data_IF_570773707959
#
_entry.id   IF_570773707959
#
_cell.length_a   1.000
_cell.length_b   1.000
_cell.length_c   1.000
_cell.angle_alpha   90.00
_cell.angle_beta   90.00
_cell.angle_gamma   90.00
#
_symmetry.space_group_name_H-M   'P 1'
#
loop_
_entity.id
_entity.type
_entity.pdbx_description
1 polymer ?
#
# COMPACT_ATOMS: atom_id res chain seq x y z
N UNK A 1 1.46 -7.58 46.98
CA UNK A 1 1.81 -7.72 45.43
C UNK A 1 0.80 -7.66 44.48
N UNK A 2 0.74 -6.17 44.27
CA UNK A 2 0.17 -6.12 43.27
C UNK A 2 -0.06 -6.45 41.66
N UNK A 3 -1.10 -7.41 41.10
CA UNK A 3 -0.89 -7.91 40.14
C UNK A 3 -1.50 -7.05 38.99
N UNK A 4 -0.40 -6.68 37.97
CA UNK A 4 -0.99 -5.44 37.36
C UNK A 4 -1.66 -6.39 36.26
N UNK A 5 -3.24 -5.79 36.83
CA UNK A 5 -4.11 -5.63 35.68
C UNK A 5 -3.54 -5.37 34.30
N UNK A 6 -3.40 -5.74 33.24
CA UNK A 6 -3.06 -5.24 31.83
C UNK A 6 -4.44 -5.39 31.00
N UNK A 7 -5.23 -4.32 31.31
CA UNK A 7 -6.27 -4.73 30.56
C UNK A 7 -6.06 -4.80 28.68
N UNK A 8 -6.42 -6.18 28.47
CA UNK A 8 -5.98 -6.65 27.27
C UNK A 8 -6.95 -6.04 26.44
N UNK A 9 -7.78 -5.23 26.62
CA UNK A 9 -9.21 -4.19 25.74
C UNK A 9 -8.64 -3.10 25.36
N UNK A 10 -7.35 -2.85 25.68
CA UNK A 10 -6.58 -1.58 25.29
C UNK A 10 -5.58 -1.39 24.36
N UNK A 11 -6.34 -1.94 22.92
CA UNK A 11 -5.27 -2.19 21.57
C UNK A 11 -4.37 -1.07 21.63
N UNK A 12 -3.38 -1.83 21.48
CA UNK A 12 -2.36 -0.55 21.07
C UNK A 12 -2.75 0.63 20.30
N UNK A 13 -2.35 1.85 20.30
CA UNK A 13 -3.22 2.68 19.61
C UNK A 13 -2.01 2.96 18.85
N UNK A 14 -0.93 2.51 18.70
CA UNK A 14 -0.02 2.17 17.49
C UNK A 14 0.42 0.97 16.65
N UNK A 15 -0.56 0.08 17.05
CA UNK A 15 -0.90 -1.20 15.88
C UNK A 15 -1.30 -0.66 15.09
N UNK A 16 -0.24 -0.81 13.68
CA UNK A 16 -0.28 -1.19 12.53
C UNK A 16 -1.88 -1.67 12.38
N UNK A 17 -1.60 -3.05 12.50
CA UNK A 17 -2.91 -3.82 11.68
C UNK A 17 -4.55 -3.12 12.09
N UNK A 18 -4.57 -2.23 13.47
CA UNK A 18 -5.89 -1.55 13.56
C UNK A 18 -6.03 -0.71 12.41
N UNK A 19 -5.21 0.17 12.45
CA UNK A 19 -5.37 1.41 11.90
C UNK A 19 -5.44 1.16 10.30
N UNK A 20 -4.68 -0.01 9.78
CA UNK A 20 -4.27 -0.21 8.25
C UNK A 20 -5.17 -1.86 8.33
N UNK A 21 -6.47 -1.97 8.57
CA UNK A 21 -6.82 -3.11 7.68
C UNK A 21 -6.51 -4.09 6.79
N UNK A 22 -5.54 -4.95 6.48
CA UNK A 22 -5.59 -5.54 4.98
C UNK A 22 -6.01 -6.67 4.88
N UNK A 23 -7.43 -6.63 4.16
CA UNK A 23 -7.74 -7.69 3.81
C UNK A 23 -7.38 -8.67 2.96
N UNK A 24 -7.80 -10.12 3.23
CA UNK A 24 -7.02 -11.08 2.96
C UNK A 24 -7.10 -11.28 0.98
N UNK A 25 -6.26 -11.60 0.67
CA UNK A 25 -6.06 -11.93 -0.58
C UNK A 25 -7.57 -12.50 -1.19
N UNK A 26 -7.72 -12.52 -2.11
CA UNK A 26 -9.24 -12.82 -3.24
C UNK A 26 -8.82 -14.71 -3.47
N UNK A 27 -9.30 -15.44 -3.35
CA UNK A 27 -8.87 -17.08 -3.42
C UNK A 27 -9.04 -16.86 -5.14
N UNK A 28 -9.85 -16.17 -5.92
CA UNK A 28 -9.77 -15.74 -7.63
C UNK A 28 -10.05 -14.72 -8.11
N UNK A 29 -8.85 -14.23 -8.91
CA UNK A 29 -9.13 -12.71 -9.83
C UNK A 29 -10.50 -13.15 -10.52
N UNK A 30 -11.55 -12.08 -10.34
CA UNK A 30 -12.29 -12.10 -11.35
C UNK A 30 -11.91 -10.88 -12.38
N UNK A 31 -11.56 -11.24 -13.52
CA UNK A 31 -11.41 -10.25 -14.21
C UNK A 31 -11.91 -9.14 -14.58
N UNK A 32 -13.36 -9.50 -15.01
CA UNK A 32 -14.56 -8.82 -15.32
C UNK A 32 -14.72 -7.56 -13.93
N UNK A 33 -14.58 -8.37 -12.93
CA UNK A 33 -14.91 -7.36 -11.70
C UNK A 33 -14.09 -5.91 -11.38
N UNK A 34 -12.80 -6.89 -11.72
CA UNK A 34 -11.77 -5.84 -11.59
C UNK A 34 -11.42 -4.97 -12.75
N UNK A 35 -12.05 -5.09 -14.02
CA UNK A 35 -11.75 -4.10 -15.16
C UNK A 35 -13.06 -3.11 -14.78
N UNK A 36 -14.65 -3.65 -13.82
CA UNK A 36 -15.17 -2.47 -13.65
C UNK A 36 -14.83 -1.87 -12.82
N UNK A 37 -14.36 -2.55 -11.04
CA UNK A 37 -13.85 -1.43 -10.33
C UNK A 37 -12.50 -0.57 -11.05
N UNK A 38 -11.88 -1.10 -11.81
CA UNK A 38 -10.71 0.22 -12.50
C UNK A 38 -11.55 1.51 -13.34
N UNK A 39 -12.41 0.82 -13.82
CA UNK A 39 -13.01 1.75 -14.85
C UNK A 39 -13.87 2.79 -13.52
N UNK A 40 -14.46 1.98 -12.62
CA UNK A 40 -15.15 3.20 -11.75
C UNK A 40 -13.93 4.13 -10.61
N UNK A 41 -13.27 3.67 -10.40
CA UNK A 41 -12.38 4.19 -9.69
C UNK A 41 -11.47 5.17 -10.47
N UNK A 42 -11.33 5.40 -11.91
CA UNK A 42 -11.01 5.86 -12.72
C UNK A 42 -11.61 7.20 -12.96
N UNK A 43 -13.41 7.11 -13.22
CA UNK A 43 -14.28 7.73 -13.13
C UNK A 43 -14.06 8.39 -12.01
N UNK A 44 -14.36 7.99 -10.32
CA UNK A 44 -14.11 8.67 -9.49
C UNK A 44 -12.81 9.94 -9.42
N UNK A 45 -11.51 9.10 -9.50
CA UNK A 45 -10.77 10.05 -9.78
C UNK A 45 -10.81 10.88 -10.84
N UNK A 46 -10.83 11.16 -12.13
CA UNK A 46 -11.78 12.41 -12.73
C UNK A 46 -12.60 13.26 -12.16
N UNK A 47 -13.61 13.05 -11.32
CA UNK A 47 -14.41 14.18 -10.59
C UNK A 47 -13.52 15.08 -9.33
N UNK A 48 -12.53 13.91 -8.83
CA UNK A 48 -12.17 14.11 -7.75
C UNK A 48 -10.82 15.14 -7.83
N UNK A 49 -10.01 15.32 -8.98
CA UNK A 49 -8.52 15.69 -9.20
C UNK A 49 -9.08 17.37 -9.28
N UNK A 50 -10.11 17.84 -9.80
CA UNK A 50 -10.32 19.07 -10.32
C UNK A 50 -10.20 20.06 -11.20
N UNK A 51 -9.57 18.76 -12.56
CA UNK A 51 -9.15 18.86 -13.93
C UNK A 51 -10.08 18.50 -14.73
N UNK A 52 -10.14 18.92 -15.64
CA UNK A 52 -10.79 18.65 -17.04
C UNK A 52 -10.45 17.20 -17.89
N UNK A 53 -11.20 16.62 -17.96
CA UNK A 53 -10.47 15.17 -19.08
C UNK A 53 -9.71 15.63 -19.49
N UNK A 54 -9.61 16.74 -20.84
CA UNK A 54 -8.75 17.15 -21.60
C UNK A 54 -7.41 17.49 -20.72
N UNK A 55 -7.46 18.13 -20.23
CA UNK A 55 -5.97 18.56 -18.70
C UNK A 55 -5.76 17.15 -18.96
N UNK A 56 -6.32 15.89 -18.48
CA UNK A 56 -5.80 15.26 -17.77
C UNK A 56 -5.09 14.08 -18.67
N UNK A 57 -5.50 13.95 -19.72
CA UNK A 57 -5.26 13.25 -21.35
C UNK A 57 -4.19 14.37 -22.13
N UNK A 58 -3.52 15.45 -21.75
CA UNK A 58 -2.51 16.06 -22.15
C UNK A 58 -1.77 16.13 -21.53
N UNK A 59 -1.41 15.91 -19.91
CA UNK A 59 -0.81 15.74 -19.38
C UNK A 59 -0.41 14.12 -19.20
N UNK A 60 -1.33 13.23 -19.15
CA UNK A 60 -0.87 12.06 -19.43
C UNK A 60 0.19 11.87 -20.85
N UNK A 61 -0.29 12.28 -21.82
CA UNK A 61 0.17 12.52 -22.82
C UNK A 61 1.74 13.10 -23.26
N UNK A 62 2.27 14.22 -22.30
CA UNK A 62 3.30 14.71 -21.93
C UNK A 62 3.99 13.72 -21.06
N UNK A 63 3.51 12.95 -19.88
CA UNK A 63 4.35 11.96 -19.02
C UNK A 63 4.73 10.96 -19.83
N UNK A 64 3.95 10.65 -20.81
CA UNK A 64 4.10 9.72 -21.74
C UNK A 64 5.55 9.54 -23.10
N UNK A 65 5.90 10.55 -23.07
CA UNK A 65 6.74 10.66 -24.08
C UNK A 65 6.04 12.14 -25.28
N UNK A 66 5.31 12.45 -25.11
CA UNK A 66 4.46 13.06 -26.15
C UNK A 66 4.68 12.65 -27.88
N UNK A 67 5.03 11.41 -28.00
CA UNK A 67 4.71 10.99 -29.17
C UNK A 67 3.18 10.31 -30.04
N UNK A 68 3.10 10.47 -31.38
CA UNK A 68 1.66 10.12 -31.70
C UNK A 68 1.13 8.66 -31.06
N UNK A 69 2.30 7.94 -30.85
CA UNK A 69 1.81 6.41 -29.99
C UNK A 69 1.35 6.33 -28.71
N UNK A 70 2.05 7.27 -28.27
CA UNK A 70 1.62 7.81 -27.01
C UNK A 70 0.11 8.80 -26.84
N UNK A 71 -0.17 9.16 -27.67
CA UNK A 71 -1.37 10.16 -27.68
C UNK A 71 -2.41 9.73 -26.58
N UNK A 72 -3.23 10.21 -26.00
CA UNK A 72 -4.33 10.20 -24.84
C UNK A 72 -5.28 11.01 -25.46
N UNK A 73 -6.00 10.99 -25.85
CA UNK A 73 -7.29 11.45 -26.12
C UNK A 73 -8.52 11.12 -25.18
N UNK A 74 -9.33 12.53 -24.87
CA UNK A 74 -10.39 12.58 -23.80
C UNK A 74 -11.53 11.38 -24.40
N UNK A 75 -11.29 11.05 -25.64
CA UNK A 75 -12.32 9.98 -26.01
C UNK A 75 -11.92 8.52 -25.44
N UNK A 76 -10.63 8.53 -25.25
CA UNK A 76 -9.94 7.18 -24.83
C UNK A 76 -10.34 6.84 -23.04
N UNK A 77 -10.16 8.60 -22.78
CA UNK A 77 -10.40 8.58 -21.22
C UNK A 77 -11.75 8.24 -20.65
N UNK A 78 -12.77 8.39 -21.50
CA UNK A 78 -14.10 8.11 -21.11
C UNK A 78 -13.82 6.95 -21.94
N UNK A 79 -13.53 6.05 -22.50
CA UNK A 79 -13.91 5.00 -22.57
C UNK A 79 -12.96 3.90 -22.10
N UNK A 80 -12.22 4.36 -20.67
CA UNK A 80 -11.36 3.70 -19.85
C UNK A 80 -12.38 3.61 -18.82
N UNK A 81 -13.52 4.71 -18.33
CA UNK A 81 -14.42 4.51 -16.81
C UNK A 81 -15.45 4.12 -17.11
N UNK A 82 -15.32 3.64 -18.96
CA UNK A 82 -17.15 3.12 -18.71
C UNK A 82 -17.35 1.34 -18.56
N UNK A 83 -17.83 1.13 -17.17
CA UNK A 83 -17.70 0.06 -16.58
C UNK A 83 -18.61 -0.80 -17.56
N UNK A 84 -19.21 -0.53 -18.52
CA UNK A 84 -20.05 -1.47 -19.90
C UNK A 84 -18.83 -1.61 -20.96
N UNK A 85 -17.71 -1.06 -20.88
CA UNK A 85 -17.08 -1.29 -21.92
C UNK A 85 -15.23 -2.01 -21.64
N UNK A 86 -16.10 -3.27 -21.59
CA UNK A 86 -15.11 -4.21 -20.77
C UNK A 86 -13.66 -4.48 -21.56
N UNK A 87 -13.72 -4.73 -23.15
CA UNK A 87 -12.68 -4.41 -23.94
C UNK A 87 -11.27 -3.01 -24.04
N UNK A 88 -11.94 -2.25 -23.01
CA UNK A 88 -11.01 -1.11 -23.45
C UNK A 88 -10.99 -1.30 -22.04
N UNK A 89 -9.06 -1.77 -21.59
CA UNK A 89 -8.83 -1.80 -20.28
C UNK A 89 -7.63 -0.99 -20.71
N UNK A 90 -7.19 -0.17 -19.48
CA UNK A 90 -5.81 0.61 -19.54
C UNK A 90 -4.74 -0.25 -19.49
N UNK A 91 -3.65 0.31 -20.38
CA UNK A 91 -2.46 -0.39 -19.86
C UNK A 91 -2.04 -0.08 -18.59
N UNK A 92 -1.04 -0.72 -17.59
CA UNK A 92 -0.31 -0.43 -16.20
C UNK A 92 0.59 1.26 -16.67
N UNK A 93 0.97 1.25 -18.17
CA UNK A 93 2.10 2.84 -18.58
C UNK A 93 0.76 3.68 -18.28
N UNK A 94 0.01 3.57 -18.83
CA UNK A 94 -1.05 4.83 -18.96
C UNK A 94 -1.74 5.12 -17.67
N UNK A 95 -1.90 3.81 -16.94
CA UNK A 95 -2.45 3.78 -15.32
C UNK A 95 -1.77 4.70 -14.57
N UNK A 96 0.01 4.31 -15.16
CA UNK A 96 0.77 5.54 -13.91
C UNK A 96 0.84 6.71 -14.71
N UNK A 97 0.63 7.08 -15.97
CA UNK A 97 0.45 8.29 -16.42
C UNK A 97 -0.69 8.74 -15.98
N UNK A 98 -1.88 8.07 -15.77
CA UNK A 98 -3.34 8.84 -15.05
C UNK A 98 -3.27 8.71 -13.63
N UNK A 99 -2.64 8.28 -13.34
CA UNK A 99 -2.30 8.60 -11.72
C UNK A 99 -1.39 9.97 -11.29
N UNK A 100 -0.33 9.87 -12.29
CA UNK A 100 0.02 11.06 -12.11
C UNK A 100 -0.01 12.18 -12.84
N UNK A 101 -0.93 12.39 -13.20
CA UNK A 101 -1.88 13.37 -14.20
C UNK A 101 -3.10 13.96 -12.91
N UNK A 102 -3.26 12.97 -12.42
CA UNK A 102 -4.28 13.37 -11.67
C UNK A 102 -4.43 13.62 -10.31
N UNK A 103 -3.35 13.28 -10.07
CA UNK A 103 -2.51 13.47 -8.40
C UNK A 103 -3.42 12.20 -7.34
N UNK A 104 -4.08 11.30 -8.28
CA UNK A 104 -5.31 10.61 -7.24
C UNK A 104 -4.24 9.33 -6.86
N UNK A 105 -3.09 9.69 -5.80
CA UNK A 105 -2.43 8.44 -5.69
C UNK A 105 -3.17 6.99 -4.36
N UNK A 106 -4.22 7.65 -3.94
CA UNK A 106 -5.09 6.16 -3.37
C UNK A 106 -5.64 5.25 -4.90
N UNK A 107 -5.37 5.64 -5.82
CA UNK A 107 -5.57 4.53 -6.99
C UNK A 107 -4.45 3.19 -7.29
N UNK A 108 -3.68 3.78 -6.25
CA UNK A 108 -2.48 2.57 -6.32
C UNK A 108 -2.85 1.21 -5.14
N UNK A 109 -3.73 2.04 -3.97
CA UNK A 109 -3.96 1.33 -2.99
C UNK A 109 -5.79 0.98 -3.40
N UNK A 110 -6.33 1.38 -3.69
CA UNK A 110 -7.47 0.46 -4.92
C UNK A 110 -7.29 -0.72 -5.42
N UNK A 111 -6.00 -0.32 -6.07
CA UNK A 111 -5.61 -1.57 -7.51
C UNK A 111 -4.98 -3.07 -6.22
N UNK A 112 -4.66 -2.28 -5.71
CA UNK A 112 -4.03 -3.96 -4.82
C UNK A 112 -4.93 -4.39 -3.91
N UNK A 113 -5.85 -3.60 -3.07
CA UNK A 113 -6.33 -4.10 -2.07
C UNK A 113 -7.18 -5.56 -2.14
N UNK A 114 -7.87 -5.94 -3.33
CA UNK A 114 -8.16 -7.38 -3.36
C UNK A 114 -6.77 -8.09 -2.87
N UNK A 115 -5.66 -7.70 -3.39
CA UNK A 115 -4.21 -8.70 -3.34
C UNK A 115 -3.98 -8.47 -1.79
N UNK A 116 -4.64 -7.99 -0.78
CA UNK A 116 -4.04 -8.47 0.74
C UNK A 116 -2.86 -7.09 0.78
N UNK A 117 -3.06 -6.42 0.11
CA UNK A 117 -1.55 -5.34 -0.07
C UNK A 117 -2.23 -3.74 0.51
N UNK A 118 -1.51 -3.09 1.38
CA UNK A 118 -1.59 -1.43 1.85
C UNK A 118 -0.91 -0.74 0.77
N UNK A 119 -1.18 0.41 0.23
CA UNK A 119 0.28 1.39 0.00
C UNK A 119 0.12 2.44 1.14
N UNK A 120 0.96 2.93 1.43
CA UNK A 120 1.67 3.72 2.11
C UNK A 120 2.70 4.59 1.88
N UNK A 121 2.41 6.08 1.96
CA UNK A 121 2.45 6.85 1.22
C UNK A 121 3.77 8.09 2.40
N UNK A 122 5.06 8.45 1.79
CA UNK A 122 5.41 9.53 2.92
C UNK A 122 5.97 8.93 4.32
N UNK A 123 5.58 9.58 4.82
CA UNK A 123 5.94 9.98 6.67
C UNK A 123 5.44 8.78 6.95
N UNK A 124 3.95 8.40 6.49
CA UNK A 124 3.66 6.87 6.82
C UNK A 124 4.22 5.72 6.82
N UNK A 125 5.09 5.67 5.31
CA UNK A 125 5.90 4.44 4.99
C UNK A 125 6.97 4.63 6.41
N UNK A 126 7.79 5.55 6.57
CA UNK A 126 8.73 5.41 7.26
C UNK A 126 8.04 5.28 9.06
N UNK A 127 7.40 5.82 8.99
CA UNK A 127 6.59 5.22 10.55
C UNK A 127 6.59 3.88 10.69
N UNK A 128 5.96 3.00 10.01
CA UNK A 128 5.52 1.38 9.57
C UNK A 128 6.53 1.00 9.94
N UNK A 129 7.93 1.40 8.79
CA UNK A 129 9.09 0.99 8.85
C UNK A 129 9.59 0.82 9.95
N UNK A 130 9.88 1.89 10.83
CA UNK A 130 10.24 2.04 12.21
C UNK A 130 9.65 1.38 13.45
N UNK A 131 8.28 1.34 13.42
CA UNK A 131 7.35 0.29 14.64
C UNK A 131 8.12 -1.07 13.83
N UNK A 132 8.35 -1.64 12.50
CA UNK A 132 8.56 -2.74 12.66
C UNK A 132 9.92 -3.50 12.85
N UNK A 133 10.75 -2.35 12.92
CA UNK A 133 12.03 -2.63 13.46
C UNK A 133 12.38 -2.41 14.76
N UNK A 134 11.44 -1.67 15.82
CA UNK A 134 11.08 -1.64 17.16
C UNK A 134 10.61 -3.01 17.98
N UNK A 135 9.72 -3.60 16.64
CA UNK A 135 9.29 -4.92 17.32
C UNK A 135 10.29 -6.01 16.69
N UNK A 136 10.90 -6.24 15.88
CA UNK A 136 12.40 -6.94 15.91
C UNK A 136 13.45 -6.63 16.58
N UNK A 137 13.96 -5.91 17.21
CA UNK A 137 14.75 -5.32 18.21
C UNK A 137 14.16 -6.05 19.27
N UNK A 138 12.82 -6.29 20.06
CA UNK A 138 12.37 -6.45 21.15
C UNK A 138 12.05 -7.50 20.80
N UNK A 139 11.66 -8.41 19.40
CA UNK A 139 11.75 -10.29 19.56
C UNK A 139 12.96 -10.64 19.91
N UNK A 140 14.43 -9.64 19.67
CA UNK A 140 15.97 -10.15 19.58
C UNK A 140 16.37 -9.81 20.81
N UNK A 141 15.71 -8.93 21.89
CA UNK A 141 15.89 -8.48 23.00
C UNK A 141 15.46 -9.89 23.91
N UNK A 142 14.11 -9.88 23.80
CA UNK A 142 13.52 -11.43 24.57
C UNK A 142 14.47 -12.96 24.03
N UNK A 143 14.85 -12.87 22.77
CA UNK A 143 15.46 -14.22 22.61
C UNK A 143 16.37 -14.61 23.10
N UNK A 144 17.49 -13.10 23.52
CA UNK A 144 18.82 -12.68 23.73
C UNK A 144 18.47 -12.96 25.81
N UNK A 145 17.35 -13.08 26.11
CA UNK A 145 17.06 -12.87 27.30
C UNK A 145 16.63 -14.48 27.94
N UNK A 146 16.00 -15.28 27.24
CA UNK A 146 15.55 -16.61 27.34
C UNK A 146 17.10 -17.33 26.61
N UNK A 147 17.97 -16.71 25.59
CA UNK A 147 19.46 -17.60 25.65
C UNK A 147 20.12 -17.48 27.21
N UNK A 148 20.36 -16.35 27.49
CA UNK A 148 21.16 -16.18 29.06
C UNK A 148 20.38 -17.03 29.61
N UNK A 149 19.22 -16.95 30.50
CA UNK A 149 18.49 -17.98 31.20
C UNK A 149 18.77 -18.79 30.93
N UNK A 150 19.13 -19.50 29.64
CA UNK A 150 19.27 -21.39 29.55
C UNK A 150 20.84 -21.76 29.80
N UNK A 151 21.69 -20.86 28.88
CA UNK A 151 23.19 -21.09 29.20
C UNK A 151 23.74 -19.63 30.28
N UNK A 152 23.73 -19.78 31.90
CA UNK A 152 24.55 -19.36 32.71
C UNK A 152 25.59 -19.73 32.33
N UNK A 153 26.36 -18.18 31.61
CA UNK A 153 27.99 -18.03 31.29
C UNK A 153 28.35 -17.51 33.04
N UNK A 154 29.08 -18.99 33.76
CA UNK A 154 29.65 -18.99 34.60
C UNK A 154 31.29 -18.92 33.96
N UNK A 155 31.86 -17.89 33.33
CA UNK A 155 33.46 -17.74 32.65
C UNK A 155 33.88 -17.55 34.11
N UNK A 156 34.26 -18.43 34.70
CA UNK A 156 35.12 -19.02 35.12
C UNK A 156 36.52 -18.60 34.69
N UNK A 157 36.78 -17.54 35.06
CA UNK A 157 38.29 -17.10 34.66
C UNK A 157 39.41 -17.61 35.75
N UNK A 158 40.43 -18.44 35.07
CA UNK A 158 41.09 -19.27 35.77
C UNK A 158 42.28 -18.15 36.63
N UNK A 159 41.80 -18.01 38.17
CA UNK A 159 43.59 -16.81 38.73
C UNK A 159 44.61 -16.92 38.40
N UNK A 160 45.51 -16.63 37.35
CA UNK A 160 46.82 -16.90 37.49
C UNK A 160 47.43 -16.70 38.88
N UNK A 161 48.00 -17.35 39.66
CA UNK A 161 49.00 -17.62 40.57
C UNK A 161 50.31 -17.09 39.91
#
# INVERSE_FOLDING_TARGET
>A
MAKDRRDDQTGDLFDVAHMFPVEAPRDMLRSLDLKRQIARDMGRALRECGKTAEVVAAEMTELLGGEDEDLVTRSQLYAYTAESRTSHTISIVRWVAFVRATGCTWLWGSLLRDEGMIVLEGEQALLAQATQADKLAQHYADQAKALRKRAPLEIKVPRKR
#
